data_IF_663818522311
#
_entry.id   IF_663818522311
#
_cell.length_a   1.000
_cell.length_b   1.000
_cell.length_c   1.000
_cell.angle_alpha   90.00
_cell.angle_beta   90.00
_cell.angle_gamma   90.00
#
_symmetry.space_group_name_H-M   'P 1'
#
loop_
_entity.id
_entity.type
_entity.pdbx_description
1 polymer ?
#
# COMPACT_ATOMS: atom_id res chain seq x y z
N UNK A 1 -37.23 29.38 -62.33
CA UNK A 1 -36.41 28.75 -62.05
C UNK A 1 -35.91 28.94 -60.40
N UNK A 2 -35.71 28.11 -59.62
CA UNK A 2 -35.38 28.04 -58.47
C UNK A 2 -36.68 27.30 -57.00
N UNK A 3 -37.72 26.32 -57.50
CA UNK A 3 -38.52 26.19 -56.49
C UNK A 3 -38.35 24.83 -56.53
N UNK A 4 -37.40 24.04 -56.84
CA UNK A 4 -36.45 22.81 -56.23
C UNK A 4 -35.90 23.06 -54.89
N UNK A 5 -35.05 24.58 -55.00
CA UNK A 5 -34.36 24.76 -53.94
C UNK A 5 -35.06 25.26 -52.90
N UNK A 6 -36.10 26.01 -52.89
CA UNK A 6 -37.36 26.65 -51.15
C UNK A 6 -37.67 24.97 -50.58
N UNK A 7 -37.83 23.81 -51.62
CA UNK A 7 -38.63 22.64 -51.20
C UNK A 7 -37.19 21.85 -51.01
N UNK A 8 -36.05 22.22 -51.08
CA UNK A 8 -34.61 21.10 -50.16
C UNK A 8 -34.39 22.47 -48.69
N UNK A 9 -34.81 23.47 -48.70
CA UNK A 9 -34.50 23.97 -47.64
C UNK A 9 -35.66 24.21 -46.64
N UNK A 10 -36.78 23.84 -46.97
CA UNK A 10 -38.11 23.20 -46.29
C UNK A 10 -38.09 22.16 -45.86
N UNK A 11 -37.26 21.23 -46.74
CA UNK A 11 -36.61 19.85 -46.00
C UNK A 11 -35.66 20.12 -45.01
N UNK A 12 -34.91 20.52 -45.33
CA UNK A 12 -33.75 20.75 -44.20
C UNK A 12 -34.39 21.29 -43.22
N UNK A 13 -35.23 22.55 -42.80
CA UNK A 13 -35.77 22.90 -41.72
C UNK A 13 -36.80 22.41 -41.12
N UNK A 14 -37.79 21.42 -41.60
CA UNK A 14 -38.19 20.44 -41.08
C UNK A 14 -38.22 19.19 -40.24
N UNK A 15 -35.89 19.02 -40.60
CA UNK A 15 -35.56 17.67 -40.02
C UNK A 15 -34.51 18.31 -39.62
N UNK A 16 -34.47 19.63 -38.93
CA UNK A 16 -33.07 20.41 -38.05
C UNK A 16 -33.24 19.34 -37.24
N UNK A 17 -34.47 19.31 -36.35
CA UNK A 17 -34.90 18.41 -34.99
C UNK A 17 -34.73 17.49 -34.99
N UNK A 18 -34.59 16.43 -36.17
CA UNK A 18 -34.13 14.66 -36.22
C UNK A 18 -32.89 14.77 -36.56
N UNK A 19 -31.96 15.81 -37.02
CA UNK A 19 -30.39 15.69 -37.34
C UNK A 19 -30.00 16.22 -36.14
N UNK A 20 -30.43 16.68 -35.42
CA UNK A 20 -29.90 17.23 -33.58
C UNK A 20 -30.29 16.02 -32.90
N UNK A 21 -31.20 15.89 -32.89
CA UNK A 21 -30.81 14.30 -32.48
C UNK A 21 -30.04 12.65 -32.29
N UNK A 22 -29.94 13.06 -33.84
CA UNK A 22 -28.84 11.90 -34.38
C UNK A 22 -27.54 12.33 -33.67
N UNK A 23 -27.29 13.90 -34.11
CA UNK A 23 -26.01 14.09 -33.41
C UNK A 23 -25.65 13.70 -31.36
N UNK A 24 -26.45 13.94 -31.33
CA UNK A 24 -26.70 13.91 -29.78
C UNK A 24 -26.44 12.84 -29.53
N UNK A 25 -27.12 11.80 -29.93
CA UNK A 25 -26.90 9.87 -30.05
C UNK A 25 -25.70 9.57 -30.36
N UNK A 26 -25.25 10.00 -31.22
CA UNK A 26 -23.72 9.79 -31.93
C UNK A 26 -22.72 10.25 -30.60
N UNK A 27 -23.08 11.62 -30.58
CA UNK A 27 -22.00 11.88 -29.27
C UNK A 27 -22.23 10.94 -27.95
N UNK A 28 -23.06 10.36 -27.57
CA UNK A 28 -23.44 9.56 -26.58
C UNK A 28 -23.06 8.57 -26.57
N UNK A 29 -23.08 7.96 -27.90
CA UNK A 29 -22.43 6.41 -28.49
C UNK A 29 -20.95 6.44 -28.08
N UNK A 30 -20.57 8.16 -29.27
CA UNK A 30 -19.04 8.18 -28.72
C UNK A 30 -18.26 7.66 -27.14
N UNK A 31 -19.08 8.59 -26.13
CA UNK A 31 -18.15 8.67 -25.43
C UNK A 31 -18.38 7.47 -24.24
N UNK A 32 -19.64 6.72 -24.74
CA UNK A 32 -19.87 5.61 -23.99
C UNK A 32 -18.99 4.23 -24.81
N UNK A 33 -18.68 4.75 -25.90
CA UNK A 33 -17.53 3.24 -26.48
C UNK A 33 -16.13 4.15 -25.93
N UNK A 34 -15.82 5.15 -25.52
CA UNK A 34 -14.81 5.68 -24.78
C UNK A 34 -14.40 5.65 -23.61
N UNK A 35 -15.58 5.07 -22.88
CA UNK A 35 -15.98 5.32 -21.51
C UNK A 35 -15.70 3.61 -20.99
N UNK A 36 -16.06 2.51 -22.19
CA UNK A 36 -15.96 0.90 -22.43
C UNK A 36 -14.15 0.78 -22.13
N UNK A 37 -13.65 1.44 -23.41
CA UNK A 37 -12.43 1.55 -23.71
C UNK A 37 -11.54 2.01 -22.18
N UNK A 38 -11.77 2.80 -21.66
CA UNK A 38 -10.96 3.09 -20.37
C UNK A 38 -11.16 1.97 -19.29
N UNK A 39 -12.09 1.70 -18.87
CA UNK A 39 -12.71 0.56 -18.39
C UNK A 39 -11.70 -0.97 -18.15
N UNK A 40 -10.94 -1.08 -19.09
CA UNK A 40 -10.60 -2.63 -19.72
C UNK A 40 -9.53 -2.35 -19.39
N UNK A 41 -8.38 -1.23 -18.66
CA UNK A 41 -7.38 -1.27 -17.87
C UNK A 41 -6.61 -2.03 -17.50
N UNK A 42 -7.51 -2.46 -16.05
CA UNK A 42 -7.01 -3.00 -15.13
C UNK A 42 -8.25 -4.52 -15.14
N UNK A 43 -7.60 -5.46 -15.91
CA UNK A 43 -7.98 -6.83 -15.57
C UNK A 43 -6.99 -7.09 -14.60
N UNK A 44 -7.49 -7.49 -13.08
CA UNK A 44 -6.81 -7.84 -11.96
C UNK A 44 -6.45 -9.63 -11.91
N UNK A 45 -6.49 -9.88 -13.28
CA UNK A 45 -5.83 -11.66 -12.87
C UNK A 45 -4.15 -11.73 -13.50
N UNK A 46 -3.60 -10.43 -14.63
CA UNK A 46 -2.58 -10.78 -14.54
C UNK A 46 -1.21 -10.75 -13.18
N UNK A 47 -2.00 -10.06 -12.41
CA UNK A 47 -0.94 -9.35 -11.08
C UNK A 47 -0.79 -10.71 -10.67
N UNK A 48 -1.55 -11.65 -10.64
CA UNK A 48 -0.93 -13.04 -9.74
C UNK A 48 0.20 -13.64 -10.23
N UNK A 49 0.71 -13.67 -11.29
CA UNK A 49 1.65 -14.64 -12.23
C UNK A 49 2.62 -13.65 -11.42
N UNK A 50 3.08 -12.32 -10.35
CA UNK A 50 3.72 -12.14 -10.31
C UNK A 50 4.31 -12.65 -8.55
N UNK A 51 3.87 -13.16 -8.11
CA UNK A 51 4.20 -13.21 -6.87
C UNK A 51 5.08 -14.60 -6.53
N UNK A 52 5.30 -15.49 -7.53
CA UNK A 52 6.37 -16.61 -7.68
C UNK A 52 7.76 -15.64 -7.68
N UNK A 53 7.61 -14.80 -8.14
CA UNK A 53 9.07 -13.82 -8.94
C UNK A 53 9.52 -13.16 -7.70
N UNK A 54 8.80 -12.59 -6.76
CA UNK A 54 9.31 -11.73 -5.68
C UNK A 54 10.11 -12.00 -4.20
N UNK A 55 9.24 -13.97 -4.25
CA UNK A 55 9.81 -14.50 -2.77
C UNK A 55 10.97 -15.66 -3.16
N UNK A 56 11.97 -15.23 -2.45
CA UNK A 56 13.50 -16.14 -2.42
C UNK A 56 13.42 -17.51 -2.17
N UNK A 57 13.96 -18.45 -2.82
CA UNK A 57 13.60 -20.22 -2.78
C UNK A 57 14.12 -20.18 -0.77
N UNK A 58 13.34 -21.14 -0.01
CA UNK A 58 13.02 -21.31 1.23
C UNK A 58 12.89 -19.69 2.48
N UNK A 59 12.19 -18.99 1.67
CA UNK A 59 11.29 -17.89 2.64
C UNK A 59 9.79 -18.09 1.98
N UNK A 60 9.23 -17.74 3.54
CA UNK A 60 7.39 -17.22 3.63
C UNK A 60 7.38 -16.03 3.76
N UNK A 61 6.35 -15.76 3.38
CA UNK A 61 5.47 -14.98 3.51
C UNK A 61 4.66 -15.29 4.36
N UNK A 62 4.63 -14.45 5.55
CA UNK A 62 3.51 -14.30 7.09
C UNK A 62 2.93 -13.27 7.12
N UNK A 63 1.37 -13.35 6.51
CA UNK A 63 0.36 -11.92 7.09
C UNK A 63 0.45 -11.71 8.52
N UNK A 64 0.97 -10.28 8.93
CA UNK A 64 0.95 -9.95 10.54
C UNK A 64 0.10 -8.82 10.83
N UNK A 65 -0.57 -8.72 11.98
CA UNK A 65 -1.02 -7.66 12.38
C UNK A 65 0.19 -6.67 13.18
N UNK A 66 -0.13 -5.55 12.66
CA UNK A 66 0.97 -4.77 13.10
C UNK A 66 -0.29 -3.61 14.00
N UNK A 67 0.19 -3.53 15.50
CA UNK A 67 -0.71 -3.01 16.64
C UNK A 67 -0.31 -1.03 16.06
N UNK A 68 0.41 -0.87 15.65
CA UNK A 68 1.60 1.07 15.21
C UNK A 68 1.43 1.11 13.83
N UNK A 69 0.43 0.24 13.01
CA UNK A 69 0.07 0.34 11.66
C UNK A 69 0.40 1.94 11.09
N UNK A 70 -0.62 2.65 12.21
CA UNK A 70 -0.78 4.10 11.81
C UNK A 70 0.00 5.12 12.18
N UNK A 71 1.07 4.81 12.23
CA UNK A 71 2.69 5.55 13.39
C UNK A 71 3.81 4.47 12.10
N UNK A 72 3.60 3.76 11.23
CA UNK A 72 4.33 3.37 9.96
C UNK A 72 3.61 4.08 8.65
N UNK A 73 2.90 4.62 8.84
CA UNK A 73 2.29 5.29 7.64
C UNK A 73 3.29 6.71 7.02
N UNK A 74 3.80 6.75 6.51
CA UNK A 74 4.92 7.98 5.87
C UNK A 74 6.40 7.37 6.81
N UNK A 75 6.57 6.18 7.44
CA UNK A 75 7.80 6.23 7.07
C UNK A 75 8.23 4.63 6.14
N UNK A 76 7.23 4.17 6.20
CA UNK A 76 7.37 2.70 5.98
C UNK A 76 6.60 3.16 4.34
N UNK A 77 7.49 2.30 3.21
CA UNK A 77 7.25 2.79 1.47
C UNK A 77 6.23 1.31 1.68
N UNK A 78 6.83 0.78 0.02
CA UNK A 78 6.22 -0.54 0.06
C UNK A 78 6.81 -1.64 0.48
N UNK A 79 8.03 -1.31 1.47
CA UNK A 79 8.66 -2.40 1.86
C UNK A 79 9.70 -1.83 3.33
N UNK A 80 9.90 -2.93 3.61
CA UNK A 80 11.24 -1.90 4.90
C UNK A 80 11.57 -3.02 5.84
N UNK A 81 12.78 -2.85 6.65
CA UNK A 81 13.58 -3.24 7.46
C UNK A 81 13.32 -3.19 9.00
N UNK A 82 12.50 -4.20 9.83
CA UNK A 82 11.48 -3.93 11.06
C UNK A 82 12.62 -5.09 11.49
N UNK A 83 12.40 -4.08 13.34
CA UNK A 83 12.28 -5.46 14.22
C UNK A 83 10.52 -5.87 14.96
N UNK A 84 10.39 -7.24 15.36
CA UNK A 84 8.69 -7.36 15.72
C UNK A 84 9.04 -7.35 16.99
N UNK A 85 8.24 -7.07 17.94
CA UNK A 85 8.11 -7.02 19.39
C UNK A 85 6.50 -7.90 19.45
N UNK A 86 6.20 -8.46 20.90
CA UNK A 86 4.99 -8.44 21.18
C UNK A 86 4.38 -8.71 22.28
N UNK A 87 4.27 -7.58 22.88
CA UNK A 87 3.57 -6.98 24.16
C UNK A 87 2.29 -8.44 24.88
N UNK A 88 2.89 -8.52 26.19
CA UNK A 88 2.04 -9.56 26.69
C UNK A 88 0.82 -9.43 26.88
N UNK A 89 -0.69 -9.78 27.06
CA UNK A 89 -1.79 -9.03 27.41
C UNK A 89 -1.77 -8.91 28.88
N UNK A 90 -0.70 -9.43 29.75
CA UNK A 90 -0.90 -9.31 31.22
C UNK A 90 -0.44 -7.92 31.51
N UNK A 91 0.07 -7.49 30.51
CA UNK A 91 0.96 -5.93 30.77
C UNK A 91 2.83 -6.33 31.14
N UNK A 92 3.36 -7.06 30.80
CA UNK A 92 4.66 -7.09 30.68
C UNK A 92 5.62 -6.33 29.68
N UNK A 93 6.63 -6.72 29.82
CA UNK A 93 8.01 -5.77 28.55
C UNK A 93 7.47 -6.66 27.38
N UNK A 94 7.56 -5.73 26.68
CA UNK A 94 7.67 -5.95 24.81
C UNK A 94 8.59 -7.15 24.70
N UNK A 95 8.18 -8.39 24.18
CA UNK A 95 9.47 -9.51 23.69
C UNK A 95 9.72 -9.44 22.27
N UNK A 96 11.60 -9.40 22.25
CA UNK A 96 11.43 -9.31 20.73
C UNK A 96 11.21 -10.60 20.09
N UNK A 97 10.34 -10.83 18.78
CA UNK A 97 10.27 -12.14 18.31
C UNK A 97 10.78 -12.13 16.95
N UNK A 98 11.11 -11.64 16.30
CA UNK A 98 12.19 -11.03 15.09
C UNK A 98 12.69 -9.84 15.12
N UNK A 99 14.33 -9.98 14.50
CA UNK A 99 15.26 -9.07 14.21
C UNK A 99 14.93 -8.94 12.80
N UNK A 100 15.48 -7.59 11.95
CA UNK A 100 15.83 -6.91 10.57
C UNK A 100 14.61 -7.72 9.78
N UNK A 101 13.61 -8.14 9.98
CA UNK A 101 13.00 -8.95 9.36
C UNK A 101 12.34 -7.66 7.79
N UNK A 102 12.05 -8.45 6.95
CA UNK A 102 11.58 -7.50 5.88
C UNK A 102 9.98 -7.71 5.92
N UNK A 103 9.41 -6.29 6.66
CA UNK A 103 8.09 -6.20 6.07
C UNK A 103 7.50 -5.64 5.05
N UNK A 104 6.45 -6.19 4.62
CA UNK A 104 6.06 -5.74 3.47
C UNK A 104 4.49 -5.22 3.51
N UNK A 105 3.83 -4.21 2.48
CA UNK A 105 2.93 -3.63 2.53
C UNK A 105 2.10 -4.23 1.35
N UNK A 106 0.65 -4.62 1.28
CA UNK A 106 0.46 -4.95 0.48
C UNK A 106 0.01 -3.67 -0.69
N UNK A 107 -0.03 -3.87 -2.36
CA UNK A 107 -0.39 -2.82 -2.96
C UNK A 107 -1.67 -2.21 -3.18
N UNK A 108 -2.73 -3.45 -2.66
CA UNK A 108 -4.35 -3.34 -3.03
C UNK A 108 -4.71 -2.74 -2.03
N UNK A 109 -3.62 -3.40 -0.51
CA UNK A 109 -4.12 -2.79 0.89
C UNK A 109 -3.73 -2.49 1.67
N UNK A 110 -3.13 -1.22 1.91
CA UNK A 110 -2.12 -0.53 2.30
C UNK A 110 -1.69 -0.74 4.17
N UNK A 111 -3.05 -1.28 4.43
CA UNK A 111 -3.15 -1.42 5.87
C UNK A 111 -3.35 -2.98 6.01
N UNK A 112 -2.60 -3.91 5.78
CA UNK A 112 -2.03 -5.11 5.03
C UNK A 112 -0.75 -5.37 4.90
N UNK A 113 0.04 -6.06 6.19
CA UNK A 113 1.43 -6.14 6.26
C UNK A 113 1.83 -7.50 6.19
N UNK A 114 2.77 -8.31 5.86
CA UNK A 114 3.18 -9.75 5.71
C UNK A 114 4.98 -9.43 5.96
N UNK A 115 5.30 -10.52 6.75
CA UNK A 115 6.82 -10.54 7.11
C UNK A 115 7.49 -11.67 5.92
N UNK A 116 8.99 -11.08 5.58
CA UNK A 116 9.33 -12.14 4.36
C UNK A 116 10.14 -12.60 5.83
N UNK A 117 10.31 -14.24 6.10
CA UNK A 117 11.08 -15.04 6.95
C UNK A 117 11.31 -16.49 6.53
N UNK A 118 12.58 -16.51 6.53
CA UNK A 118 13.44 -17.97 5.93
C UNK A 118 12.31 -19.00 6.53
N UNK A 119 11.72 -20.38 5.77
CA UNK A 119 10.93 -21.32 6.28
C UNK A 119 11.57 -22.27 7.67
N UNK A 120 12.69 -22.30 7.91
CA UNK A 120 12.95 -22.51 9.12
C UNK A 120 13.01 -22.01 10.57
N UNK A 121 12.99 -20.63 9.98
CA UNK A 121 12.50 -19.65 11.26
C UNK A 121 10.60 -19.88 11.57
N UNK A 122 10.28 -20.03 11.17
CA UNK A 122 8.55 -19.92 10.60
C UNK A 122 7.74 -20.38 11.99
N UNK A 123 8.07 -21.16 12.53
CA UNK A 123 7.85 -22.16 13.54
C UNK A 123 8.10 -21.61 14.83
N UNK A 124 9.16 -21.00 15.32
CA UNK A 124 9.31 -19.91 16.11
C UNK A 124 8.59 -19.11 16.16
N UNK A 125 8.70 -18.18 14.87
CA UNK A 125 7.81 -16.83 14.83
C UNK A 125 6.38 -17.08 15.10
N UNK A 126 5.39 -17.89 14.67
CA UNK A 126 4.27 -18.35 14.77
C UNK A 126 3.66 -19.11 15.97
N UNK A 127 4.95 -19.41 16.96
CA UNK A 127 4.49 -19.59 18.18
C UNK A 127 4.25 -18.71 18.86
N UNK A 128 4.67 -17.12 18.29
CA UNK A 128 4.53 -15.97 19.31
C UNK A 128 3.44 -15.23 18.35
N UNK A 129 1.69 -15.57 18.40
CA UNK A 129 0.91 -15.11 17.81
C UNK A 129 0.75 -13.29 18.34
N UNK A 130 0.60 -12.71 17.26
CA UNK A 130 0.75 -11.14 17.00
C UNK A 130 -0.58 -10.53 17.55
N UNK A 131 -1.25 -9.50 18.47
CA UNK A 131 -0.42 -7.76 17.26
C UNK A 131 0.85 -7.90 17.81
N UNK A 132 1.30 -7.61 16.74
CA UNK A 132 2.69 -7.33 16.74
C UNK A 132 3.62 -5.52 16.71
N UNK A 133 4.14 -5.55 17.23
CA UNK A 133 4.85 -3.90 17.63
C UNK A 133 6.21 -4.04 16.74
N UNK A 134 6.05 -3.24 15.69
CA UNK A 134 7.55 -2.66 15.03
C UNK A 134 7.93 -1.52 15.09
N UNK A 135 9.25 -1.89 14.42
CA UNK A 135 10.13 -0.99 15.11
C UNK A 135 11.05 -0.58 13.75
N UNK A 136 11.24 0.56 12.99
CA UNK A 136 11.79 0.32 11.95
C UNK A 136 13.15 0.42 11.80
N UNK A 137 14.19 -0.32 10.88
CA UNK A 137 15.63 0.44 11.13
C UNK A 137 15.82 1.03 9.59
N UNK A 138 17.25 1.97 9.83
CA UNK A 138 17.61 2.07 8.70
C UNK A 138 18.54 0.87 8.11
N UNK A 139 18.39 1.38 6.22
CA UNK A 139 18.87 0.18 5.66
C UNK A 139 20.20 0.11 5.57
N UNK A 140 20.89 1.88 6.18
CA UNK A 140 22.03 1.72 6.31
C UNK A 140 22.60 1.81 7.54
N UNK A 141 23.59 1.19 8.24
CA UNK A 141 24.07 1.23 9.34
C UNK A 141 25.41 2.27 9.95
N UNK A 142 24.84 3.23 9.98
CA UNK A 142 25.67 4.24 10.35
C UNK A 142 25.01 4.36 11.87
N UNK A 143 25.96 3.99 12.86
CA UNK A 143 25.22 3.75 14.33
C UNK A 143 24.93 5.30 14.81
N UNK A 144 24.00 5.59 14.45
CA UNK A 144 24.04 6.94 16.19
C UNK A 144 23.67 6.79 17.08
N UNK A 145 24.86 6.33 18.29
CA UNK A 145 24.81 5.92 19.69
C UNK A 145 23.91 6.76 19.82
N UNK A 146 22.44 6.82 20.91
CA UNK A 146 22.34 7.11 21.58
C UNK A 146 22.57 7.68 22.72
N UNK A 147 23.19 9.75 22.96
CA UNK A 147 24.04 10.14 23.79
C UNK A 147 23.65 9.27 25.64
N UNK A 148 24.51 8.81 25.84
CA UNK A 148 23.90 8.43 27.19
C UNK A 148 24.31 9.77 28.08
N UNK A 149 23.62 9.89 28.97
CA UNK A 149 23.30 10.89 30.35
C UNK A 149 24.73 10.50 30.70
N UNK A 150 25.51 11.62 30.33
CA UNK A 150 27.00 12.22 31.59
C UNK A 150 26.71 11.99 32.80
N UNK A 151 27.11 10.95 33.71
CA UNK A 151 26.97 11.19 35.47
C UNK A 151 27.26 12.88 35.33
N UNK A 152 26.40 13.75 36.20
CA UNK A 152 26.85 14.71 36.71
C UNK A 152 27.92 14.71 38.03
N UNK A 153 29.10 15.32 38.31
CA UNK A 153 30.01 15.73 38.91
C UNK A 153 29.03 15.00 40.72
N UNK A 154 29.68 13.98 40.76
CA UNK A 154 29.33 13.68 42.32
C UNK A 154 30.23 14.78 43.62
N UNK A 155 28.94 15.82 44.28
CA UNK A 155 29.65 16.09 45.47
C UNK A 155 29.43 15.54 46.68
N UNK A 156 30.67 15.00 47.06
CA UNK A 156 31.03 14.69 48.03
C UNK A 156 31.21 15.50 49.15
N UNK A 157 30.19 15.93 49.60
CA UNK A 157 30.35 16.38 51.55
C UNK A 157 30.85 16.09 52.50
N UNK A 158 32.46 16.21 52.21
CA UNK A 158 33.73 16.51 53.35
C UNK A 158 32.47 16.84 55.13
N UNK A 159 32.34 16.23 55.28
CA UNK A 159 31.43 16.40 57.09
C UNK A 159 33.14 16.92 57.52
N UNK A 160 33.36 18.01 58.33
CA UNK A 160 34.18 17.95 59.45
C UNK A 160 34.07 18.03 60.74
#
# INVERSE_FOLDING_TARGET
MNHWRQKILQLIEDRKELLLWLIFIAIGATAAALSLTMRQAESPAEAITSLETFIPRDHLLIPVEIANADKLEGILGANGIVDLYVVPAEGGPARLVGRRLRLLRAPLNPQAFAVLLKESEADRFLSNPGPYIASVRPLNEKTHEVARPTPGPRIDYQQE
#
